data_IF_814427161651
#
_entry.id   IF_814427161651
#
_cell.length_a   1.000
_cell.length_b   1.000
_cell.length_c   1.000
_cell.angle_alpha   90.00
_cell.angle_beta   90.00
_cell.angle_gamma   90.00
#
_symmetry.space_group_name_H-M   'P 1'
#
loop_
_entity.id
_entity.type
_entity.pdbx_description
1 polymer ?
#
# COMPACT_ATOMS: atom_id res chain seq x y z
N UNK A 1 -15.05 2.09 1.75
CA UNK A 1 -14.64 3.26 1.23
C UNK A 1 -13.32 2.83 1.19
N UNK A 2 -13.06 3.29 -0.07
CA UNK A 2 -11.51 3.25 -0.89
C UNK A 2 -10.72 4.21 -0.73
N UNK A 3 -9.53 3.87 -0.12
CA UNK A 3 -8.14 4.67 -0.06
C UNK A 3 -8.24 5.25 -0.53
N UNK A 4 -7.22 6.89 -0.28
CA UNK A 4 -7.66 8.09 -1.01
C UNK A 4 -6.91 8.27 -1.96
N UNK A 5 -6.84 7.33 -3.25
CA UNK A 5 -5.97 7.50 -4.53
C UNK A 5 -7.11 7.31 -5.46
N UNK A 6 -7.20 7.95 -6.52
CA UNK A 6 -7.98 8.44 -7.43
C UNK A 6 -8.25 7.18 -8.45
N UNK A 7 -8.70 5.48 -9.05
CA UNK A 7 -8.44 5.26 -9.77
C UNK A 7 -7.99 5.94 -11.55
N UNK A 8 -7.77 6.74 -11.47
CA UNK A 8 -7.80 7.19 -12.47
C UNK A 8 -5.69 7.55 -12.52
N UNK A 9 -5.64 8.35 -11.27
CA UNK A 9 -4.14 8.69 -10.95
C UNK A 9 -3.24 6.75 -11.06
N UNK A 10 -3.94 5.71 -11.58
CA UNK A 10 -3.45 4.33 -11.60
C UNK A 10 -3.42 3.87 -12.74
N UNK A 11 -4.17 4.78 -14.03
CA UNK A 11 -4.01 3.97 -14.77
C UNK A 11 -3.00 2.99 -16.25
N UNK A 12 -1.77 4.50 -15.84
CA UNK A 12 -0.48 3.97 -16.21
C UNK A 12 0.48 3.00 -15.54
N UNK A 13 -0.01 2.29 -14.06
CA UNK A 13 0.65 1.51 -13.94
C UNK A 13 1.35 0.21 -14.47
N UNK A 14 2.15 -0.28 -14.09
CA UNK A 14 2.33 -1.33 -15.21
C UNK A 14 2.69 -2.81 -13.80
N UNK A 15 3.46 -2.09 -13.18
CA UNK A 15 4.04 -3.51 -11.79
C UNK A 15 3.90 -2.65 -10.82
N UNK A 16 4.07 -3.25 -9.72
CA UNK A 16 4.45 -2.73 -8.05
C UNK A 16 5.47 -3.86 -7.86
N UNK A 17 6.16 -3.18 -7.42
CA UNK A 17 7.70 -3.56 -6.43
C UNK A 17 7.89 -3.38 -5.39
N UNK A 18 7.63 -4.56 -4.42
CA UNK A 18 7.87 -4.79 -3.05
C UNK A 18 9.62 -5.11 -2.84
N UNK A 19 9.55 -4.30 -2.03
CA UNK A 19 11.35 -4.43 -1.58
C UNK A 19 11.45 -5.13 -0.18
N UNK A 20 10.05 -5.92 0.04
CA UNK A 20 10.41 -6.83 1.65
C UNK A 20 9.25 -7.78 1.32
N UNK A 21 8.69 -8.63 1.81
CA UNK A 21 7.67 -9.69 1.92
C UNK A 21 6.80 -8.63 2.73
N UNK A 22 5.43 -8.65 1.87
CA UNK A 22 4.50 -7.83 2.14
C UNK A 22 3.08 -9.11 2.76
N UNK A 23 3.56 -10.67 2.72
CA UNK A 23 2.89 -11.21 3.33
C UNK A 23 2.24 -11.12 4.86
N UNK A 24 3.76 -10.81 5.57
CA UNK A 24 3.33 -10.59 7.39
C UNK A 24 2.01 -9.15 7.54
N UNK A 25 2.03 -8.40 6.19
CA UNK A 25 2.01 -7.05 6.72
C UNK A 25 0.48 -6.98 6.69
N UNK A 26 -0.40 -6.38 7.57
CA UNK A 26 -1.65 -6.62 7.54
C UNK A 26 -2.26 -5.34 6.87
N UNK A 27 -1.26 -4.00 6.48
CA UNK A 27 -1.57 -3.07 5.64
C UNK A 27 -0.72 -2.86 5.14
N UNK A 28 -0.19 -1.82 4.33
CA UNK A 28 0.48 -0.50 3.92
C UNK A 28 0.27 0.70 3.77
N UNK A 29 0.78 1.47 4.43
CA UNK A 29 0.34 3.26 3.71
C UNK A 29 0.40 3.22 2.16
N UNK A 30 0.07 4.31 1.62
CA UNK A 30 0.06 5.09 0.35
C UNK A 30 0.09 6.28 0.05
N UNK A 31 0.78 6.57 -1.08
CA UNK A 31 0.72 8.03 -1.34
C UNK A 31 0.83 8.19 -2.71
N UNK A 32 0.70 9.07 -3.35
CA UNK A 32 0.90 9.56 -5.07
C UNK A 32 2.24 10.41 -4.45
N UNK A 33 3.64 10.16 -4.60
CA UNK A 33 4.54 10.79 -4.87
C UNK A 33 4.61 11.29 -6.18
N UNK A 34 5.58 13.06 -6.20
CA UNK A 34 6.11 13.32 -7.83
C UNK A 34 7.54 12.91 -7.88
N UNK A 35 7.63 12.02 -8.43
CA UNK A 35 8.83 11.39 -9.02
C UNK A 35 9.58 11.18 -10.39
N UNK A 36 11.17 12.02 -10.19
CA UNK A 36 11.89 12.15 -11.51
C UNK A 36 11.75 10.75 -12.68
N UNK A 37 11.73 10.17 -12.40
CA UNK A 37 11.35 8.33 -12.93
C UNK A 37 10.79 8.04 -12.47
N UNK A 38 9.94 7.51 -14.21
CA UNK A 38 8.93 6.65 -14.10
C UNK A 38 9.17 5.03 -13.29
N UNK A 39 10.46 4.67 -13.47
CA UNK A 39 10.93 3.17 -12.83
C UNK A 39 11.57 2.92 -11.87
N UNK A 40 12.56 4.13 -11.73
CA UNK A 40 13.79 3.77 -10.41
C UNK A 40 12.81 4.03 -9.02
N UNK A 41 13.90 2.97 -8.18
CA UNK A 41 13.28 3.23 -6.85
C UNK A 41 13.60 4.79 -6.42
N UNK A 42 12.16 5.46 -5.79
CA UNK A 42 12.24 6.19 -5.03
C UNK A 42 13.01 6.99 -4.24
N UNK A 43 13.45 8.28 -3.96
CA UNK A 43 14.71 8.33 -3.02
C UNK A 43 12.97 8.44 -1.78
N UNK A 44 13.43 8.27 -0.70
CA UNK A 44 12.66 8.01 0.54
C UNK A 44 13.21 8.47 2.32
N UNK A 45 13.06 9.95 2.37
CA UNK A 45 13.12 10.58 3.32
C UNK A 45 12.29 10.94 4.32
N UNK A 46 11.33 9.94 4.86
CA UNK A 46 10.49 10.12 5.83
C UNK A 46 10.58 9.29 6.98
N UNK A 47 10.24 9.47 7.63
CA UNK A 47 10.28 9.01 9.08
C UNK A 47 9.62 7.25 8.97
N UNK A 48 10.00 6.13 8.95
CA UNK A 48 9.69 4.66 8.59
C UNK A 48 10.29 4.28 7.64
N UNK A 49 9.74 3.72 6.67
CA UNK A 49 10.36 2.77 5.63
C UNK A 49 9.15 2.56 4.69
N UNK A 50 9.73 2.78 3.23
CA UNK A 50 9.33 2.47 2.13
C UNK A 50 9.55 0.42 1.68
N UNK A 51 8.00 0.29 2.04
CA UNK A 51 7.68 -0.97 1.20
C UNK A 51 7.26 -1.41 0.01
N UNK A 52 7.05 -0.51 -1.01
CA UNK A 52 7.14 -0.85 -2.26
C UNK A 52 6.89 0.49 -3.42
N UNK A 53 6.94 0.18 -4.50
CA UNK A 53 5.68 0.95 -5.07
C UNK A 53 5.63 0.77 -6.78
N UNK A 54 5.47 2.07 -7.33
CA UNK A 54 4.56 1.56 -8.44
C UNK A 54 5.61 1.86 -9.49
N UNK A 55 5.59 0.94 -10.60
CA UNK A 55 6.34 1.29 -11.94
C UNK A 55 5.09 1.81 -13.34
N UNK A 56 5.24 2.80 -13.70
CA UNK A 56 4.56 3.29 -15.09
C UNK A 56 4.91 3.22 -15.60
N UNK A 57 4.39 3.08 -17.29
CA UNK A 57 4.19 2.98 -18.34
C UNK A 57 4.50 3.98 -18.92
N UNK A 58 5.24 3.53 -20.33
CA UNK A 58 6.18 4.85 -20.85
C UNK A 58 5.02 5.77 -21.46
N UNK A 59 3.51 5.72 -21.54
CA UNK A 59 2.80 6.63 -21.94
C UNK A 59 2.09 7.60 -20.77
N UNK A 60 2.32 7.81 -19.70
CA UNK A 60 2.60 8.02 -18.45
C UNK A 60 3.34 9.67 -18.74
N UNK A 61 2.16 10.54 -18.87
CA UNK A 61 2.99 12.00 -19.24
C UNK A 61 3.68 12.39 -17.73
N UNK A 62 4.85 13.14 -18.16
CA UNK A 62 5.27 13.93 -17.09
C UNK A 62 4.31 15.66 -16.83
N UNK A 63 4.10 16.03 -15.52
CA UNK A 63 3.61 17.01 -15.36
C UNK A 63 4.78 18.06 -15.84
N UNK A 64 3.98 19.05 -16.61
CA UNK A 64 4.89 20.75 -17.74
C UNK A 64 5.43 21.06 -16.70
N UNK A 65 4.95 21.28 -15.76
CA UNK A 65 5.57 22.52 -14.68
C UNK A 65 6.61 22.17 -14.45
N UNK A 66 7.12 20.07 -13.84
CA UNK A 66 8.06 19.75 -13.20
C UNK A 66 8.85 19.35 -13.81
N UNK A 67 8.31 18.48 -14.48
CA UNK A 67 9.06 17.01 -15.41
C UNK A 67 8.71 15.95 -14.34
N UNK A 68 8.46 15.68 -13.24
CA UNK A 68 8.11 15.30 -12.71
C UNK A 68 6.74 13.75 -12.81
N UNK A 69 6.58 12.71 -12.42
CA UNK A 69 5.87 11.76 -12.70
C UNK A 69 5.16 11.63 -11.34
N UNK A 70 3.62 11.62 -11.47
CA UNK A 70 2.96 10.68 -10.24
C UNK A 70 2.72 9.43 -10.03
N UNK A 71 3.39 8.95 -9.07
CA UNK A 71 3.63 7.14 -8.97
C UNK A 71 3.52 6.65 -7.48
N UNK A 72 2.84 5.80 -7.16
CA UNK A 72 2.58 5.56 -6.15
C UNK A 72 3.48 4.79 -5.30
N UNK A 73 3.37 5.27 -4.05
CA UNK A 73 4.65 4.28 -3.11
C UNK A 73 4.02 4.40 -1.81
N UNK A 74 4.15 2.80 -1.77
CA UNK A 74 3.72 2.34 -0.60
C UNK A 74 4.92 2.27 0.61
N UNK A 75 4.51 2.54 2.00
CA UNK A 75 5.29 2.56 3.09
C UNK A 75 4.56 2.38 4.57
N UNK A 76 5.43 1.98 5.54
CA UNK A 76 5.10 2.26 6.64
C UNK A 76 5.86 3.16 7.89
N UNK A 77 4.98 3.11 8.87
CA UNK A 77 5.90 4.35 9.58
C UNK A 77 6.04 2.96 11.25
N UNK A 78 7.16 3.68 12.34
CA UNK A 78 7.47 2.92 13.59
C UNK A 78 6.23 2.70 14.42
N UNK A 79 5.06 3.09 14.59
CA UNK A 79 4.04 3.05 15.08
C UNK A 79 2.72 2.45 14.63
N UNK A 80 3.01 1.73 13.00
CA UNK A 80 1.92 1.20 12.16
C UNK A 80 2.24 -0.50 13.54
N UNK A 81 1.10 -0.73 12.98
CA UNK A 81 0.89 -2.48 13.77
C UNK A 81 2.03 -3.59 13.60
N UNK A 82 2.70 -3.27 12.48
CA UNK A 82 3.25 -4.59 11.99
C UNK A 82 4.89 -4.36 13.19
N UNK A 83 5.14 -3.10 13.63
CA UNK A 83 5.75 -3.09 14.90
C UNK A 83 5.49 -2.99 16.06
N UNK A 84 4.16 -1.96 16.12
CA UNK A 84 3.43 -2.45 17.33
C UNK A 84 2.24 -2.73 17.25
N UNK A 85 2.06 -4.17 17.64
CA UNK A 85 0.53 -4.89 17.16
C UNK A 85 -0.35 -4.20 18.33
N UNK A 86 -0.07 -3.95 19.67
CA UNK A 86 -1.05 -3.61 20.67
C UNK A 86 -1.59 -1.83 20.79
N UNK A 87 -0.38 -1.25 19.61
CA UNK A 87 -0.28 -0.04 19.95
C UNK A 87 -1.55 0.87 19.05
N UNK A 88 -1.35 1.93 18.78
CA UNK A 88 -2.43 2.81 18.50
C UNK A 88 -3.44 2.08 17.22
N UNK A 89 -2.80 1.48 16.48
CA UNK A 89 -3.66 0.94 15.55
C UNK A 89 -3.71 -0.74 15.64
N UNK A 90 -3.76 -1.27 17.09
CA UNK A 90 -4.28 -2.09 17.47
C UNK A 90 -5.62 -2.85 16.59
N UNK A 91 -6.82 -1.43 16.82
CA UNK A 91 -7.86 -1.57 15.99
C UNK A 91 -8.00 -0.82 15.16
N UNK A 92 -8.56 -1.08 13.52
CA UNK A 92 -8.71 0.30 13.01
C UNK A 92 -7.34 0.33 12.25
N UNK A 93 -7.21 0.86 10.86
CA UNK A 93 -6.05 0.93 10.20
C UNK A 93 -5.81 2.52 9.81
N UNK A 94 -5.46 3.41 9.65
CA UNK A 94 -4.60 4.60 9.23
C UNK A 94 -5.24 4.46 7.48
N UNK A 95 -6.11 6.38 7.44
CA UNK A 95 -7.13 6.37 6.43
C UNK A 95 -6.48 5.94 4.76
N UNK A 96 -4.72 6.02 4.93
CA UNK A 96 -4.41 6.10 3.61
C UNK A 96 -4.02 4.25 3.17
N UNK A 97 -4.03 3.14 4.47
CA UNK A 97 -3.51 2.22 4.88
C UNK A 97 -4.63 1.21 4.00
N UNK A 98 -3.86 0.35 3.16
CA UNK A 98 -5.11 -0.68 2.41
C UNK A 98 -3.97 -2.13 2.62
N UNK A 99 -5.03 -2.90 2.57
CA UNK A 99 -4.62 -4.35 2.39
C UNK A 99 -3.66 -5.21 0.95
N UNK A 100 -2.17 -4.94 1.24
CA UNK A 100 -1.30 -5.23 0.45
C UNK A 100 -2.03 -6.23 -1.07
N UNK A 101 -3.02 -7.27 -0.34
CA UNK A 101 -2.97 -8.66 -1.21
C UNK A 101 -4.34 -8.31 -2.28
N UNK A 102 -4.85 -7.12 -1.29
CA UNK A 102 -6.11 -6.48 -2.51
C UNK A 102 -5.04 -5.68 -3.86
N UNK A 103 -4.15 -5.40 -3.74
CA UNK A 103 -3.06 -4.42 -4.39
C UNK A 103 -2.72 -5.24 -5.81
N UNK A 104 -3.12 -4.29 -6.83
CA UNK A 104 -2.45 -4.57 -8.27
C UNK A 104 -2.03 -3.46 -8.89
N UNK A 105 -1.25 -3.38 -9.84
CA UNK A 105 -1.24 -2.74 -11.29
C UNK A 105 -2.40 -1.99 -11.72
N UNK A 106 -2.43 -0.43 -11.38
CA UNK A 106 -4.03 -0.08 -12.04
C UNK A 106 -5.02 -0.47 -10.59
N UNK A 107 -5.12 -1.31 -9.68
CA UNK A 107 -5.66 -1.18 -8.96
C UNK A 107 -5.84 -0.77 -7.09
N UNK A 108 -6.55 0.16 -7.14
CA UNK A 108 -6.65 1.38 -5.66
C UNK A 108 -6.35 0.20 -4.52
N UNK A 109 -6.55 -0.96 -4.42
CA UNK A 109 -6.98 -1.83 -3.54
C UNK A 109 -7.67 -1.64 -2.38
N UNK A 110 -8.39 -2.08 -1.10
CA UNK A 110 -9.18 -1.44 -0.05
C UNK A 110 -8.81 -2.13 1.41
N UNK A 111 -9.16 -1.66 1.78
CA UNK A 111 -8.92 -2.28 3.42
C UNK A 111 -10.28 -3.40 3.54
N UNK A 112 -9.16 -4.47 4.06
CA UNK A 112 -10.14 -5.33 4.69
C UNK A 112 -10.37 -5.87 6.28
N UNK A 113 -10.94 -6.76 6.72
CA UNK A 113 -10.99 -7.16 8.37
C UNK A 113 -9.70 -7.21 8.56
N UNK A 114 -8.61 -7.99 8.28
CA UNK A 114 -7.58 -8.11 8.54
C UNK A 114 -6.62 -6.66 8.45
N UNK A 115 -6.80 -5.91 7.70
CA UNK A 115 -6.04 -5.14 7.55
C UNK A 115 -6.78 -3.51 8.47
N UNK A 116 -8.15 -3.87 9.27
CA UNK A 116 -8.30 -3.06 9.91
C UNK A 116 -8.31 -3.52 11.49
N UNK A 117 -7.77 -4.64 11.81
CA UNK A 117 -7.39 -5.18 12.95
C UNK A 117 -8.36 -5.97 13.78
N UNK A 118 -9.89 -6.41 12.99
CA UNK A 118 -10.80 -7.08 12.96
C UNK A 118 -10.27 -8.29 13.36
N UNK A 119 -11.16 -9.29 13.85
CA UNK A 119 -11.05 -10.87 13.80
C UNK A 119 -11.35 -10.77 12.56
N UNK A 120 -10.66 -11.90 12.14
CA UNK A 120 -11.39 -13.00 10.96
C UNK A 120 -12.65 -13.31 11.04
N UNK A 121 -14.01 -12.87 9.63
CA UNK A 121 -14.42 -12.92 9.99
C UNK A 121 -15.21 -14.50 9.91
N UNK A 122 -16.12 -14.92 10.63
CA UNK A 122 -17.30 -16.18 10.46
C UNK A 122 -17.18 -16.64 9.67
N UNK A 123 -16.70 -16.09 8.23
CA UNK A 123 -17.49 -16.78 7.02
C UNK A 123 -15.79 -17.31 6.09
N UNK A 124 -15.14 -16.17 6.94
CA UNK A 124 -13.51 -16.56 6.55
C UNK A 124 -12.88 -18.21 7.62
N UNK A 125 -13.80 -18.54 8.72
CA UNK A 125 -13.33 -19.35 9.47
C UNK A 125 -14.02 -20.60 9.20
N UNK A 126 -15.26 -20.28 8.42
CA UNK A 126 -16.03 -21.66 7.81
C UNK A 126 -15.25 -22.02 6.67
N UNK A 127 -14.60 -20.91 5.73
CA UNK A 127 -14.16 -21.61 4.67
C UNK A 127 -12.99 -22.54 4.75
N UNK A 128 -11.88 -22.46 6.14
CA UNK A 128 -11.29 -23.65 6.52
C UNK A 128 -10.01 -23.39 6.56
N UNK A 129 -9.79 -21.69 6.15
CA UNK A 129 -8.46 -21.13 5.87
C UNK A 129 -7.71 -20.36 7.06
N UNK A 130 -6.94 -21.36 8.12
CA UNK A 130 -6.55 -20.57 9.13
C UNK A 130 -5.39 -20.08 8.93
N UNK A 131 -4.90 -18.98 9.42
CA UNK A 131 -3.58 -18.67 9.69
C UNK A 131 -3.23 -19.09 10.68
N UNK A 132 -2.03 -19.51 10.77
CA UNK A 132 -1.32 -19.65 12.50
C UNK A 132 -1.58 -18.34 13.28
N UNK A 133 -2.19 -18.65 14.67
CA UNK A 133 -2.05 -17.96 15.43
C UNK A 133 -0.33 -17.44 16.07
N UNK A 134 -0.04 -16.00 15.94
CA UNK A 134 0.96 -15.68 16.77
C UNK A 134 0.72 -15.18 18.34
#
# INVERSE_FOLDING_TARGET
MSALIDPEDLVHETELVWLEDIEPLDYVRQSLDRLPSRRRKPPYHRDGRMVGYAVIGPDARASAASGTFRRRVFWLLPHDRDQQPDGLYATGAPSEAVDPRTLAPKVAGYKTERSEGGPASEAMLELGRTLPKA
#
